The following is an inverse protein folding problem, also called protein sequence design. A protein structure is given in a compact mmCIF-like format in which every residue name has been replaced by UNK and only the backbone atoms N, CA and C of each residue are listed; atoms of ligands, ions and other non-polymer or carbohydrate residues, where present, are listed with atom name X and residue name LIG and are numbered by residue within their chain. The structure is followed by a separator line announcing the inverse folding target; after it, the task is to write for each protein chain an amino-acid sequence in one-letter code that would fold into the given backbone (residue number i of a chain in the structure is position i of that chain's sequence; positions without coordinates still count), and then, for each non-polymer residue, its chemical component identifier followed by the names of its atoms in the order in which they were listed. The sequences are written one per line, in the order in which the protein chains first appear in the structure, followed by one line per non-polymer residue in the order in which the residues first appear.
data_IF_116231828089
#
_entry.id   IF_116231828089
#
_cell.length_a   1.000
_cell.length_b   1.000
_cell.length_c   1.000
_cell.angle_alpha   90.00
_cell.angle_beta   90.00
_cell.angle_gamma   90.00
#
_symmetry.space_group_name_H-M   'P 1'
#
loop_
_entity.id
_entity.type
_entity.pdbx_description
1 polymer ?
#
# COMPACT_ATOMS: atom_id res chain seq x y z
N UNK A 1 -47.88 47.18 -26.21
CA UNK A 1 -46.79 47.90 -25.62
C UNK A 1 -46.34 48.38 -24.23
N UNK A 2 -46.32 47.71 -23.37
CA UNK A 2 -46.33 47.51 -21.56
C UNK A 2 -46.48 46.84 -20.57
N UNK A 3 -44.97 46.26 -20.34
CA UNK A 3 -44.89 45.24 -19.13
C UNK A 3 -45.20 44.10 -18.68
N UNK A 4 -45.19 42.58 -19.22
CA UNK A 4 -45.24 41.74 -19.03
C UNK A 4 -43.88 41.35 -18.13
N UNK A 5 -43.55 42.06 -16.78
CA UNK A 5 -42.59 41.88 -15.79
C UNK A 5 -43.40 40.82 -14.69
N UNK A 6 -43.20 39.39 -15.46
CA UNK A 6 -42.49 38.11 -14.34
C UNK A 6 -42.33 37.07 -15.46
N UNK A 7 -40.83 37.46 -16.04
CA UNK A 7 -39.88 35.96 -16.13
C UNK A 7 -38.49 36.43 -15.69
N UNK A 8 -38.64 35.39 -14.66
CA UNK A 8 -37.04 34.70 -14.34
C UNK A 8 -36.47 35.25 -13.71
N UNK A 9 -36.87 35.42 -12.18
CA UNK A 9 -35.58 35.67 -11.30
C UNK A 9 -34.74 34.31 -10.82
N UNK A 10 -34.97 33.18 -11.29
CA UNK A 10 -34.68 31.99 -10.91
C UNK A 10 -33.10 30.97 -11.52
N UNK A 11 -32.20 31.93 -12.55
CA UNK A 11 -31.61 31.11 -13.08
C UNK A 11 -30.24 31.63 -13.06
N UNK A 12 -29.90 31.78 -11.52
CA UNK A 12 -28.38 32.35 -11.80
C UNK A 12 -27.80 31.85 -10.40
N UNK A 13 -28.40 30.71 -9.53
CA UNK A 13 -28.02 30.32 -8.77
C UNK A 13 -27.60 28.75 -9.24
N UNK A 14 -26.77 28.78 -10.36
CA UNK A 14 -26.29 27.36 -11.02
C UNK A 14 -25.22 26.72 -10.65
N UNK A 15 -24.15 28.05 -10.11
CA UNK A 15 -22.45 27.72 -9.80
C UNK A 15 -22.65 27.48 -8.29
N UNK A 16 -23.46 26.55 -7.48
CA UNK A 16 -23.28 26.23 -6.32
C UNK A 16 -21.86 24.64 -6.54
N UNK A 17 -20.97 24.73 -6.37
CA UNK A 17 -19.96 23.84 -6.18
C UNK A 17 -19.63 22.21 -7.09
N UNK A 18 -18.81 22.93 -8.00
CA UNK A 18 -17.68 21.53 -8.28
C UNK A 18 -16.81 22.00 -7.17
N UNK A 19 -17.41 21.07 -6.11
CA UNK A 19 -16.85 20.52 -5.03
C UNK A 19 -15.39 20.14 -5.36
N UNK A 20 -14.34 21.01 -5.29
CA UNK A 20 -12.81 20.21 -5.46
C UNK A 20 -12.76 19.41 -4.48
N UNK A 21 -13.39 18.07 -4.38
CA UNK A 21 -12.64 17.08 -3.34
C UNK A 21 -11.18 16.89 -3.28
N UNK A 22 -10.91 17.60 -2.95
CA UNK A 22 -8.85 17.50 -2.55
C UNK A 22 -8.94 16.02 -2.07
N UNK A 23 -8.75 15.56 -2.56
CA UNK A 23 -8.53 14.03 -2.25
C UNK A 23 -7.23 14.60 -1.15
N UNK A 24 -7.78 13.98 0.09
CA UNK A 24 -6.62 13.99 0.99
C UNK A 24 -5.64 13.02 0.75
N UNK A 25 -4.41 12.73 0.35
CA UNK A 25 -3.72 11.72 0.14
C UNK A 25 -3.31 11.15 1.30
N UNK A 26 -3.67 9.64 1.26
CA UNK A 26 -3.53 8.89 2.47
C UNK A 26 -2.08 8.71 3.27
N UNK A 27 -2.77 8.72 4.60
CA UNK A 27 -1.50 8.86 5.60
C UNK A 27 -1.10 7.59 5.99
N UNK A 28 -1.57 5.93 5.51
CA UNK A 28 -1.14 4.69 5.77
C UNK A 28 -1.97 4.35 4.08
N UNK A 29 -0.40 2.91 4.36
CA UNK A 29 -1.16 1.97 3.24
C UNK A 29 -1.21 0.32 3.54
N UNK A 30 -0.76 -0.34 2.60
CA UNK A 30 -0.94 -1.64 3.21
C UNK A 30 -0.16 -2.48 2.36
N UNK A 31 0.43 -3.70 3.16
CA UNK A 31 1.74 -4.54 2.25
C UNK A 31 1.42 -5.88 2.37
N UNK A 32 1.05 -6.34 0.60
CA UNK A 32 0.82 -7.52 0.65
C UNK A 32 2.08 -8.67 0.57
N UNK A 33 2.33 -9.45 1.05
CA UNK A 33 3.46 -9.98 0.78
C UNK A 33 2.92 -12.14 0.37
N UNK A 34 3.14 -12.13 -1.24
CA UNK A 34 2.79 -13.28 -1.95
C UNK A 34 4.11 -14.31 -1.86
N UNK A 35 3.80 -15.30 -1.11
CA UNK A 35 4.72 -16.00 -0.86
C UNK A 35 4.79 -17.83 -1.86
N UNK A 36 5.41 -18.37 -2.38
CA UNK A 36 5.08 -19.43 -3.27
C UNK A 36 6.52 -20.23 -2.96
N UNK A 37 6.33 -21.85 -3.03
CA UNK A 37 6.99 -22.76 -3.32
C UNK A 37 8.12 -22.50 -4.70
N UNK A 38 9.06 -22.60 -4.64
CA UNK A 38 9.73 -23.19 -5.91
C UNK A 38 11.05 -23.92 -5.83
N UNK A 39 10.91 -24.37 -7.08
CA UNK A 39 12.07 -25.70 -7.43
C UNK A 39 13.07 -25.10 -7.35
N UNK A 40 13.98 -25.88 -6.60
CA UNK A 40 15.69 -26.07 -6.35
C UNK A 40 16.32 -24.83 -7.94
N UNK A 41 15.64 -25.50 -9.38
CA UNK A 41 16.44 -24.56 -10.76
C UNK A 41 14.91 -24.24 -11.25
N UNK A 42 13.83 -23.99 -10.43
CA UNK A 42 12.90 -23.12 -11.14
C UNK A 42 13.12 -21.69 -11.96
N UNK A 43 12.68 -20.90 -12.22
CA UNK A 43 12.65 -19.72 -12.91
C UNK A 43 12.59 -18.83 -11.77
N UNK A 44 13.00 -17.83 -11.77
CA UNK A 44 12.54 -16.68 -10.75
C UNK A 44 11.15 -15.82 -11.64
N UNK A 45 10.30 -15.46 -10.54
CA UNK A 45 9.34 -14.48 -10.71
C UNK A 45 9.85 -13.67 -10.98
N UNK A 46 9.08 -12.65 -11.46
CA UNK A 46 9.27 -11.33 -12.04
C UNK A 46 9.71 -9.88 -11.02
N UNK A 47 10.82 -9.18 -11.20
CA UNK A 47 10.80 -8.40 -10.26
C UNK A 47 9.65 -7.48 -9.77
N UNK A 48 9.40 -7.64 -8.28
CA UNK A 48 8.27 -7.02 -7.87
C UNK A 48 8.25 -5.37 -8.10
N UNK A 49 6.75 -4.78 -8.85
CA UNK A 49 7.41 -3.29 -9.09
C UNK A 49 6.73 -2.54 -8.06
N UNK A 50 6.08 -3.05 -7.03
CA UNK A 50 5.39 -2.47 -5.61
C UNK A 50 3.57 -2.33 -6.04
N UNK A 51 3.44 -2.58 -7.48
CA UNK A 51 1.80 -2.49 -7.86
C UNK A 51 0.80 -3.86 -6.74
N UNK A 52 -0.48 -3.19 -6.82
CA UNK A 52 -1.56 -4.22 -5.73
C UNK A 52 -1.76 -5.11 -7.23
N UNK A 53 -1.29 -5.21 -8.30
CA UNK A 53 -1.44 -5.94 -9.62
C UNK A 53 -0.37 -7.02 -9.91
N UNK A 54 0.93 -6.95 -9.17
CA UNK A 54 2.36 -7.82 -9.67
C UNK A 54 1.48 -9.22 -10.10
N UNK A 55 2.28 -9.86 -11.05
CA UNK A 55 1.79 -10.76 -11.52
C UNK A 55 2.93 -11.71 -10.97
N UNK A 56 1.87 -12.96 -10.24
CA UNK A 56 2.07 -14.21 -9.63
C UNK A 56 2.38 -15.00 -10.73
N UNK A 57 3.72 -15.97 -10.86
CA UNK A 57 3.83 -16.93 -11.48
C UNK A 57 2.59 -17.86 -11.79
N UNK A 58 1.94 -18.14 -12.76
CA UNK A 58 0.95 -18.73 -12.87
C UNK A 58 0.95 -20.58 -11.84
N UNK A 59 2.67 -21.11 -12.73
CA UNK A 59 2.71 -22.52 -11.87
C UNK A 59 3.31 -22.13 -10.04
N UNK A 60 3.17 -20.95 -9.95
CA UNK A 60 3.61 -20.99 -8.34
C UNK A 60 2.52 -22.05 -7.41
N UNK A 61 3.37 -22.26 -6.44
CA UNK A 61 2.62 -23.08 -5.62
C UNK A 61 2.44 -22.05 -4.29
N UNK A 62 1.38 -21.78 -3.56
CA UNK A 62 1.41 -20.69 -2.98
C UNK A 62 1.69 -21.69 -1.07
N UNK A 63 2.61 -20.70 -0.89
CA UNK A 63 3.56 -21.24 0.43
C UNK A 63 2.17 -20.86 2.19
N UNK A 64 1.83 -21.78 2.67
CA UNK A 64 1.57 -21.38 4.19
C UNK A 64 1.94 -21.51 4.85
N UNK A 65 1.90 -20.51 5.98
CA UNK A 65 2.52 -20.75 7.50
C UNK A 65 4.37 -20.15 7.58
N UNK A 66 4.45 -19.14 6.64
CA UNK A 66 5.83 -18.29 6.63
C UNK A 66 5.44 -17.24 7.67
N UNK A 67 6.81 -17.22 8.58
CA UNK A 67 6.41 -15.73 9.44
C UNK A 67 7.34 -14.91 8.94
N UNK A 68 7.01 -13.80 8.76
CA UNK A 68 7.66 -12.54 8.21
C UNK A 68 7.41 -11.46 9.61
N UNK A 69 8.98 -11.07 9.90
CA UNK A 69 8.78 -9.90 10.52
C UNK A 69 9.00 -8.76 9.77
N UNK A 70 7.67 -7.65 9.71
CA UNK A 70 7.95 -6.35 9.01
C UNK A 70 8.09 -5.35 10.29
N UNK A 71 8.90 -4.53 10.35
CA UNK A 71 9.75 -3.34 11.06
C UNK A 71 9.95 -1.97 10.18
N UNK A 72 9.43 -0.77 11.12
CA UNK A 72 9.50 0.34 10.30
C UNK A 72 11.30 0.56 10.33
N UNK A 73 11.60 1.10 9.51
CA UNK A 73 13.16 1.56 9.75
C UNK A 73 12.99 3.18 9.22
N UNK A 74 12.41 3.87 8.42
CA UNK A 74 12.06 5.02 8.64
C UNK A 74 10.72 5.60 8.50
N UNK A 75 10.33 6.99 9.32
CA UNK A 75 8.88 7.29 8.63
C UNK A 75 9.11 8.73 7.95
N UNK A 76 7.94 8.96 7.38
CA UNK A 76 8.14 10.15 6.46
C UNK A 76 6.58 10.73 6.90
N UNK A 77 7.26 12.53 6.99
CA UNK A 77 5.96 13.10 7.17
C UNK A 77 6.14 13.94 5.92
N UNK A 78 4.57 13.82 5.19
CA UNK A 78 4.69 14.92 4.42
C UNK A 78 4.54 16.33 4.29
N UNK A 79 5.50 17.39 3.81
CA UNK A 79 5.31 18.43 3.76
C UNK A 79 4.68 18.88 2.68
N UNK A 80 3.16 19.19 2.55
CA UNK A 80 2.72 19.70 1.67
C UNK A 80 2.50 21.33 1.55
N UNK A 81 2.51 22.22 0.67
CA UNK A 81 2.19 23.38 0.50
C UNK A 81 0.91 23.52 -0.63
N UNK A 82 0.06 23.86 -0.42
CA UNK A 82 -1.20 24.18 -1.10
C UNK A 82 -1.88 22.71 -1.56
N UNK A 83 -1.89 21.58 -0.58
CA UNK A 83 -1.79 20.83 -1.36
C UNK A 83 -1.50 20.12 -2.13
N UNK A 84 -0.19 20.31 -3.02
CA UNK A 84 0.96 19.47 -3.90
C UNK A 84 1.64 18.67 -2.43
N UNK A 85 2.21 17.56 -2.43
CA UNK A 85 3.31 17.33 -2.01
C UNK A 85 4.42 17.65 -2.57
N UNK A 86 5.04 18.46 -1.46
CA UNK A 86 6.49 19.62 -2.24
C UNK A 86 7.58 18.55 -1.59
N UNK A 87 7.74 17.66 -0.18
CA UNK A 87 8.80 17.02 0.10
C UNK A 87 8.28 15.91 0.94
N UNK A 88 9.27 14.81 0.83
CA UNK A 88 8.97 14.08 2.14
C UNK A 88 10.07 14.62 3.31
N UNK A 89 9.53 14.56 4.54
CA UNK A 89 10.32 14.19 5.24
C UNK A 89 11.24 13.14 6.29
N UNK A 90 12.30 12.36 5.63
CA UNK A 90 12.55 11.37 6.29
C UNK A 90 13.52 11.05 7.19
N UNK A 91 12.55 10.45 8.29
CA UNK A 91 13.84 10.63 9.43
C UNK A 91 13.61 8.95 9.91
N UNK A 92 14.51 8.65 10.35
CA UNK A 92 15.05 7.13 10.83
C UNK A 92 14.28 7.03 12.13
N UNK A 93 13.50 5.85 12.11
CA UNK A 93 13.03 5.24 12.97
C UNK A 93 13.53 4.35 13.70
N UNK A 94 14.29 4.69 15.22
CA UNK A 94 15.21 3.19 16.13
C UNK A 94 13.65 2.81 17.06
N UNK A 95 14.67 1.53 17.14
CA UNK A 95 13.30 0.89 18.03
C UNK A 95 12.40 0.39 17.71
N UNK A 96 12.05 0.43 16.65
CA UNK A 96 10.67 0.07 16.24
C UNK A 96 10.38 -1.41 16.65
N UNK A 97 8.99 -1.82 16.89
CA UNK A 97 8.79 -3.07 17.13
C UNK A 97 8.60 -3.89 16.32
N UNK A 98 9.40 -5.29 15.71
CA UNK A 98 8.60 -5.79 14.56
C UNK A 98 7.08 -6.37 14.71
N UNK A 99 6.58 -5.98 13.35
CA UNK A 99 4.70 -7.13 13.60
C UNK A 99 5.65 -8.48 13.22
N UNK A 100 4.83 -9.39 13.61
CA UNK A 100 5.33 -10.85 12.73
C UNK A 100 3.70 -11.06 11.84
N UNK A 101 3.56 -11.16 10.46
CA UNK A 101 2.61 -11.88 10.42
C UNK A 101 3.05 -13.24 9.17
N UNK A 102 1.95 -14.24 9.15
CA UNK A 102 2.11 -15.44 9.07
C UNK A 102 1.80 -15.54 7.62
N UNK A 103 1.79 -16.16 7.02
CA UNK A 103 1.27 -16.53 5.10
C UNK A 103 0.19 -17.43 5.23
N UNK A 104 -0.85 -17.24 4.78
CA UNK A 104 -2.00 -17.76 4.71
C UNK A 104 -2.11 -18.95 3.49
N UNK A 105 -3.31 -19.80 3.45
CA UNK A 105 -3.85 -20.86 2.64
C UNK A 105 -3.37 -20.52 1.04
N UNK A 106 -3.29 -19.38 0.51
CA UNK A 106 -3.12 -18.80 -0.15
C UNK A 106 -1.74 -18.31 -0.49
N UNK A 107 -0.65 -18.16 0.41
CA UNK A 107 0.76 -17.78 0.72
C UNK A 107 0.68 -16.40 0.92
N UNK A 108 -0.04 -15.62 1.36
CA UNK A 108 -0.53 -14.34 1.51
C UNK A 108 -0.15 -13.96 2.79
N UNK A 109 0.33 -12.97 3.10
CA UNK A 109 0.41 -12.32 4.62
C UNK A 109 0.43 -10.61 3.92
N UNK A 110 -0.90 -9.75 4.67
CA UNK A 110 -1.23 -9.05 4.72
C UNK A 110 -1.53 -8.02 5.91
N UNK A 111 -0.63 -6.87 5.87
CA UNK A 111 -0.80 -5.88 6.92
C UNK A 111 -1.49 -4.44 6.17
N UNK A 112 -2.52 -3.63 7.44
CA UNK A 112 -3.12 -3.01 6.89
C UNK A 112 -2.91 -1.83 7.91
N UNK A 113 -3.39 -0.77 7.44
CA UNK A 113 -3.21 0.49 8.03
C UNK A 113 -1.61 1.11 8.43
N UNK A 114 -0.61 0.30 7.59
CA UNK A 114 1.18 0.48 7.82
C UNK A 114 0.91 1.97 7.85
N UNK A 115 1.70 3.01 8.72
CA UNK A 115 1.74 4.50 8.62
C UNK A 115 3.31 4.54 7.47
N UNK A 116 3.12 5.54 6.71
CA UNK A 116 4.22 5.65 5.78
C UNK A 116 5.64 5.87 6.14
N UNK A 117 6.45 5.18 5.60
CA UNK A 117 7.76 4.72 5.78
C UNK A 117 8.56 3.70 4.79
N UNK A 118 9.79 3.46 5.09
CA UNK A 118 10.80 2.84 4.83
C UNK A 118 10.32 1.34 5.52
N UNK A 119 10.44 0.15 4.91
CA UNK A 119 10.16 -1.14 6.07
C UNK A 119 11.23 -2.09 5.36
N UNK A 120 11.86 -2.98 6.84
CA UNK A 120 12.51 -3.84 6.67
C UNK A 120 11.68 -5.50 6.50
N UNK A 121 11.57 -6.39 5.58
CA UNK A 121 10.75 -7.55 5.90
C UNK A 121 12.14 -8.42 6.05
N UNK A 122 11.62 -9.52 6.61
CA UNK A 122 12.77 -10.69 7.20
C UNK A 122 12.02 -11.83 7.04
N UNK A 123 12.19 -12.91 6.70
CA UNK A 123 11.85 -13.97 6.89
C UNK A 123 12.24 -14.80 8.53
N UNK A 124 11.27 -15.60 8.86
CA UNK A 124 12.22 -15.66 9.99
C UNK A 124 11.49 -17.47 10.54
N UNK A 125 11.01 -17.38 10.24
CA UNK A 125 10.42 -19.19 10.37
C UNK A 125 9.53 -19.25 9.35
N UNK A 126 9.44 -20.58 9.22
CA UNK A 126 8.24 -21.43 7.93
C UNK A 126 8.37 -23.28 8.26
N UNK A 127 7.23 -23.46 7.13
CA UNK A 127 7.12 -25.37 7.64
C UNK A 127 8.57 -25.71 7.36
N UNK A 128 8.57 -26.55 7.66
CA UNK A 128 10.12 -27.69 7.96
C UNK A 128 10.35 -28.57 6.56
N UNK A 129 9.48 -28.46 5.48
CA UNK A 129 10.24 -28.71 3.88
C UNK A 129 10.80 -27.71 3.42
N UNK A 130 10.61 -26.25 3.93
CA UNK A 130 11.44 -25.26 3.03
C UNK A 130 12.97 -24.36 3.70
N UNK A 131 13.44 -24.86 2.83
CA UNK A 131 14.67 -23.71 3.23
C UNK A 131 14.17 -22.39 3.15
N UNK A 132 14.32 -21.37 4.40
CA UNK A 132 14.10 -20.24 4.70
C UNK A 132 15.09 -19.29 3.78
N UNK A 133 14.97 -18.50 3.35
CA UNK A 133 15.73 -17.17 2.71
C UNK A 133 15.65 -16.02 4.00
N UNK A 134 17.02 -16.13 5.07
CA UNK A 134 16.67 -14.99 6.07
C UNK A 134 17.56 -13.44 5.64
N UNK A 135 18.20 -13.57 4.47
CA UNK A 135 18.46 -12.47 3.65
C UNK A 135 19.89 -12.94 3.67
#
# INVERSE_FOLDING_TARGET
KIFSVLLVFFLTFSTWSSVLVKAASPSEGTLTIHKYEQEKDGAPGLEGDGSANQEVPTNAKPLKGVTFEVKRVASFEKISNDGEIVKEDVKPVIGATPTQVVTDDNGQAVLKELPLGRYEVKEVAGPPHVNLNPN
#
